data_IF_128309716528
#
_entry.id   IF_128309716528
#
_cell.length_a   1.000
_cell.length_b   1.000
_cell.length_c   1.000
_cell.angle_alpha   90.00
_cell.angle_beta   90.00
_cell.angle_gamma   90.00
#
_symmetry.space_group_name_H-M   'P 1'
#
loop_
_entity.id
_entity.type
_entity.pdbx_description
1 polymer ?
#
# COMPACT_ATOMS: atom_id res chain seq x y z
N UNK A 1 8.80 31.51 -26.93
CA UNK A 1 9.63 30.35 -26.04
C UNK A 1 8.98 30.59 -25.10
N UNK A 2 8.05 29.29 -24.41
CA UNK A 2 7.60 29.66 -23.52
C UNK A 2 8.54 28.65 -21.89
N UNK A 3 9.08 29.82 -20.99
CA UNK A 3 9.70 29.23 -20.10
C UNK A 3 9.23 28.00 -19.92
N UNK A 4 10.41 26.94 -19.79
CA UNK A 4 10.27 25.67 -18.98
C UNK A 4 10.67 25.87 -17.98
N UNK A 5 9.95 24.78 -16.78
CA UNK A 5 10.07 25.33 -15.32
C UNK A 5 9.16 25.97 -14.85
N UNK A 6 7.74 26.05 -14.41
CA UNK A 6 7.16 26.10 -13.37
C UNK A 6 8.05 25.30 -12.21
N UNK A 7 8.77 26.47 -11.82
CA UNK A 7 9.58 26.32 -10.61
C UNK A 7 8.51 26.50 -9.47
N UNK A 8 7.43 25.57 -9.35
CA UNK A 8 6.25 25.89 -8.52
C UNK A 8 6.77 24.58 -7.11
N UNK A 9 7.59 25.24 -6.25
CA UNK A 9 8.10 24.48 -4.77
C UNK A 9 6.22 23.10 -4.62
N UNK A 10 5.58 23.57 -4.67
CA UNK A 10 4.27 22.74 -4.47
C UNK A 10 4.51 21.41 -4.96
N UNK A 11 4.94 21.58 -6.26
CA UNK A 11 4.75 20.38 -7.37
C UNK A 11 6.18 19.44 -6.98
N UNK A 12 7.13 19.63 -6.88
CA UNK A 12 8.60 19.45 -6.05
C UNK A 12 7.88 18.53 -4.43
N UNK A 13 7.47 19.33 -3.55
CA UNK A 13 6.74 18.51 -2.49
C UNK A 13 5.77 17.43 -2.49
N UNK A 14 4.87 17.70 -3.75
CA UNK A 14 3.88 16.76 -4.09
C UNK A 14 4.79 15.26 -4.96
N UNK A 15 5.51 14.93 -5.05
CA UNK A 15 6.70 14.80 -5.78
C UNK A 15 7.10 13.58 -4.39
N UNK A 16 7.71 14.25 -3.86
CA UNK A 16 8.45 13.44 -2.49
C UNK A 16 7.62 13.36 -1.51
N UNK A 17 6.08 13.59 -1.25
CA UNK A 17 5.45 12.44 -0.84
C UNK A 17 4.50 11.38 -1.49
N UNK A 18 4.59 11.22 -2.72
CA UNK A 18 3.90 10.43 -3.30
C UNK A 18 5.24 9.14 -3.40
N UNK A 19 6.51 9.47 -3.63
CA UNK A 19 7.62 8.72 -3.55
C UNK A 19 7.93 8.02 -2.09
N UNK A 20 7.49 8.81 -0.60
CA UNK A 20 7.82 8.25 0.37
C UNK A 20 6.03 7.26 0.65
N UNK A 21 5.30 7.71 -0.18
CA UNK A 21 3.88 6.65 0.07
C UNK A 21 4.28 5.28 -0.92
N UNK A 22 5.45 5.30 -1.99
CA UNK A 22 5.39 4.31 -2.44
C UNK A 22 6.44 3.62 -1.99
N UNK A 23 7.12 4.07 -1.30
CA UNK A 23 8.24 2.76 -0.05
C UNK A 23 7.70 2.37 0.63
N UNK A 24 6.81 2.91 1.33
CA UNK A 24 6.28 2.63 2.17
C UNK A 24 5.03 1.77 1.83
N UNK A 25 4.58 1.48 0.39
CA UNK A 25 3.47 0.60 0.05
C UNK A 25 4.90 -0.61 -0.79
N UNK A 26 5.38 -0.76 -1.38
CA UNK A 26 6.31 -1.53 -1.46
C UNK A 26 7.25 -2.19 -0.07
N UNK A 27 7.68 -1.45 1.22
CA UNK A 27 8.22 -2.23 2.19
C UNK A 27 6.81 -3.40 2.74
N UNK A 28 5.10 -2.68 2.64
CA UNK A 28 4.24 -3.29 3.30
C UNK A 28 4.06 -4.41 2.33
N UNK A 29 4.21 -4.46 0.64
CA UNK A 29 4.19 -5.62 -0.28
C UNK A 29 5.16 -6.61 0.19
N UNK A 30 6.62 -6.02 0.39
CA UNK A 30 7.59 -6.98 0.94
C UNK A 30 7.28 -7.93 2.07
N UNK A 31 6.60 -7.49 2.77
CA UNK A 31 6.25 -7.82 4.06
C UNK A 31 5.08 -8.70 4.26
N UNK A 32 4.09 -8.33 3.00
CA UNK A 32 2.82 -9.22 2.57
C UNK A 32 3.32 -10.91 2.29
N UNK A 33 3.56 -11.62 2.80
CA UNK A 33 3.33 -12.78 2.39
C UNK A 33 2.15 -13.25 1.51
N UNK A 34 2.11 -13.50 0.23
CA UNK A 34 1.12 -13.63 -0.46
C UNK A 34 0.34 -15.72 -0.55
N UNK A 35 1.13 -15.76 0.46
CA UNK A 35 0.92 -17.56 1.07
C UNK A 35 0.35 -17.41 2.67
N UNK A 36 0.14 -16.51 3.16
CA UNK A 36 0.08 -16.25 4.37
C UNK A 36 -1.74 -16.35 4.59
N UNK A 37 -1.83 -17.36 5.13
CA UNK A 37 -3.24 -17.79 5.71
C UNK A 37 -3.79 -17.48 6.96
N UNK A 38 -5.04 -16.80 7.07
CA UNK A 38 -5.59 -16.38 8.45
C UNK A 38 -6.96 -17.39 8.44
N UNK A 39 -7.16 -17.70 10.26
CA UNK A 39 -7.78 -18.77 10.19
C UNK A 39 -8.95 -17.71 10.83
N UNK A 40 -10.34 -17.72 9.93
CA UNK A 40 -11.51 -17.02 10.17
C UNK A 40 -12.58 -17.96 11.20
N UNK A 41 -13.34 -17.22 11.99
CA UNK A 41 -14.00 -17.58 12.11
C UNK A 41 -15.69 -17.50 11.79
N UNK A 42 -16.25 -18.56 11.53
CA UNK A 42 -17.42 -18.36 11.02
C UNK A 42 -18.83 -18.09 12.21
N UNK A 43 -19.13 -16.97 11.91
CA UNK A 43 -20.12 -16.89 13.23
C UNK A 43 -21.58 -16.75 13.12
N UNK A 44 -22.22 -17.48 11.79
CA UNK A 44 -23.04 -18.01 11.56
C UNK A 44 -23.01 -19.84 11.84
N UNK A 45 -21.86 -20.56 11.73
CA UNK A 45 -21.93 -21.74 11.58
C UNK A 45 -21.03 -22.39 13.08
N UNK A 46 -20.19 -21.17 13.33
CA UNK A 46 -19.43 -21.40 14.43
C UNK A 46 -17.95 -22.05 14.17
N UNK A 47 -17.86 -22.07 12.89
CA UNK A 47 -16.89 -22.91 12.01
C UNK A 47 -15.53 -22.32 12.07
N UNK A 48 -14.54 -23.02 11.88
CA UNK A 48 -12.98 -22.46 11.60
C UNK A 48 -12.68 -22.57 10.04
N UNK A 49 -12.48 -21.58 9.75
CA UNK A 49 -11.86 -21.57 7.85
C UNK A 49 -10.68 -21.37 7.96
N UNK A 50 -9.94 -21.31 7.16
CA UNK A 50 -8.55 -20.49 6.25
C UNK A 50 -8.89 -19.75 5.29
N UNK A 51 -8.19 -18.73 5.25
CA UNK A 51 -8.58 -17.65 3.95
C UNK A 51 -6.95 -16.87 4.05
N UNK A 52 -7.17 -16.52 2.62
CA UNK A 52 -5.81 -15.54 2.45
C UNK A 52 -5.52 -14.25 3.25
N UNK A 53 -4.36 -13.69 3.91
CA UNK A 53 -4.40 -12.88 4.18
C UNK A 53 -3.93 -11.22 3.31
N UNK A 54 -4.50 -10.53 3.13
CA UNK A 54 -4.58 -9.58 2.19
C UNK A 54 -4.63 -8.07 2.55
#
# INVERSE_FOLDING_TARGET
MSDPQSDDPTTDREMDAALEEAERKARAEEDADPEERVAVRDDDTGGITEERAQ
#
